data_IF_297024908899
#
_entry.id   IF_297024908899
#
_cell.length_a   1.000
_cell.length_b   1.000
_cell.length_c   1.000
_cell.angle_alpha   90.00
_cell.angle_beta   90.00
_cell.angle_gamma   90.00
#
_symmetry.space_group_name_H-M   'P 1'
#
loop_
_entity.id
_entity.type
_entity.pdbx_description
1 polymer ?
#
# COMPACT_ATOMS: atom_id res chain seq x y z
N UNK A 1 1.90 15.78 13.60
CA UNK A 1 2.77 16.46 12.26
C UNK A 1 1.92 15.95 10.71
N UNK A 2 1.27 15.67 10.53
CA UNK A 2 0.88 15.23 10.06
C UNK A 2 0.09 16.21 8.74
N UNK A 3 -0.61 16.83 9.71
CA UNK A 3 -1.13 18.42 9.22
C UNK A 3 -1.07 19.48 9.59
N UNK A 4 0.40 19.43 9.51
CA UNK A 4 1.08 21.10 10.14
C UNK A 4 2.17 21.07 8.64
N UNK A 5 2.81 20.08 8.44
CA UNK A 5 4.15 20.15 7.60
C UNK A 5 3.48 20.42 6.07
N UNK A 6 2.53 19.40 5.56
CA UNK A 6 1.99 19.05 4.59
C UNK A 6 0.88 19.87 3.89
N UNK A 7 0.15 20.68 5.13
CA UNK A 7 -0.66 22.03 4.33
C UNK A 7 0.17 23.28 4.33
N UNK A 8 1.27 23.72 5.15
CA UNK A 8 1.73 24.47 5.02
C UNK A 8 3.07 24.71 3.97
N UNK A 9 3.52 23.74 3.12
CA UNK A 9 4.02 23.01 2.15
C UNK A 9 2.81 23.13 0.74
N UNK A 10 1.76 23.26 0.75
CA UNK A 10 1.15 23.27 -0.01
C UNK A 10 0.33 24.92 -0.34
N UNK A 11 0.47 25.19 0.95
CA UNK A 11 -0.06 26.73 1.29
C UNK A 11 1.08 28.01 0.45
N UNK A 12 2.46 27.09 0.73
CA UNK A 12 3.43 27.90 -0.04
C UNK A 12 3.63 27.97 -1.30
N UNK A 13 3.31 26.61 -2.24
CA UNK A 13 2.97 26.40 -3.42
C UNK A 13 1.74 27.26 -4.12
N UNK A 14 0.56 26.98 -3.81
CA UNK A 14 -0.13 27.58 -3.67
C UNK A 14 -0.34 29.31 -4.05
N UNK A 15 0.33 30.02 -3.09
CA UNK A 15 0.88 31.31 -2.73
C UNK A 15 2.09 31.78 -3.61
N UNK A 16 3.03 30.86 -4.00
CA UNK A 16 4.09 31.19 -4.98
C UNK A 16 3.31 31.34 -6.73
N UNK A 17 2.58 30.43 -6.57
CA UNK A 17 1.36 30.05 -8.38
C UNK A 17 0.91 31.48 -8.76
N UNK A 18 0.01 31.68 -6.95
CA UNK A 18 -0.85 32.96 -7.07
C UNK A 18 -0.03 34.09 -7.36
N UNK A 19 1.41 34.32 -6.99
CA UNK A 19 1.85 34.89 -7.48
C UNK A 19 2.67 35.21 -8.80
N UNK A 20 3.24 34.53 -9.37
CA UNK A 20 4.21 33.92 -9.98
C UNK A 20 3.04 34.12 -11.55
N UNK A 21 1.31 34.14 -11.31
CA UNK A 21 0.47 34.24 -12.66
C UNK A 21 -0.50 35.28 -11.84
N UNK A 22 -0.37 36.71 -12.28
CA UNK A 22 -1.46 37.53 -12.74
C UNK A 22 -2.89 37.41 -12.33
N UNK A 23 -2.92 36.52 -13.53
CA UNK A 23 -4.22 36.23 -13.76
C UNK A 23 -4.62 35.32 -13.25
N UNK A 24 -4.23 34.28 -12.68
CA UNK A 24 -4.98 33.64 -11.52
C UNK A 24 -5.29 34.85 -10.30
N UNK A 25 -4.34 35.16 -9.68
CA UNK A 25 -4.44 36.03 -8.76
C UNK A 25 -5.95 37.23 -8.98
N UNK A 26 -5.68 37.82 -10.07
CA UNK A 26 -6.97 38.07 -10.43
C UNK A 26 -8.11 37.66 -10.73
N UNK A 27 -8.54 36.65 -10.80
CA UNK A 27 -9.68 35.56 -10.89
C UNK A 27 -10.35 35.58 -9.56
N UNK A 28 -9.03 35.00 -8.57
CA UNK A 28 -9.33 34.91 -7.27
C UNK A 28 -9.51 35.75 -6.47
N UNK A 29 -9.70 37.23 -6.59
CA UNK A 29 -9.82 38.22 -6.10
C UNK A 29 -10.86 38.59 -6.77
N UNK A 30 -11.34 38.83 -7.94
CA UNK A 30 -12.43 39.07 -8.46
C UNK A 30 -13.78 38.17 -8.00
N UNK A 31 -14.00 36.87 -7.89
CA UNK A 31 -14.60 36.11 -7.04
C UNK A 31 -14.68 35.99 -5.38
N UNK A 32 -13.69 36.72 -4.80
CA UNK A 32 -13.68 37.16 -3.69
C UNK A 32 -14.42 38.29 -3.69
N UNK A 33 -14.43 39.78 -4.47
CA UNK A 33 -15.03 40.47 -4.21
C UNK A 33 -16.44 40.82 -4.36
N UNK A 34 -16.77 39.82 -5.73
CA UNK A 34 -18.42 39.49 -5.48
C UNK A 34 -18.62 38.60 -4.53
N UNK A 35 -18.44 38.32 -3.45
CA UNK A 35 -18.67 37.06 -2.27
C UNK A 35 -18.19 37.93 -0.84
N UNK A 36 -18.55 39.50 -0.61
CA UNK A 36 -18.13 39.76 0.26
C UNK A 36 -18.75 39.44 1.63
N UNK A 37 -20.02 38.47 1.49
CA UNK A 37 -20.74 37.91 2.85
C UNK A 37 -19.67 36.50 3.30
N UNK A 38 -19.10 35.78 2.35
CA UNK A 38 -18.67 34.25 2.19
C UNK A 38 -16.82 34.90 3.71
N UNK A 39 -17.27 34.66 4.40
CA UNK A 39 -16.24 34.81 5.35
C UNK A 39 -15.67 33.27 6.40
N UNK A 40 -17.07 32.97 6.28
CA UNK A 40 -16.86 30.87 6.76
C UNK A 40 -15.73 29.87 6.27
N UNK A 41 -14.89 29.06 6.96
CA UNK A 41 -14.47 28.28 5.77
C UNK A 41 -15.54 27.41 5.10
N UNK A 42 -16.40 26.67 5.44
CA UNK A 42 -17.79 26.53 4.56
C UNK A 42 -17.83 27.13 3.38
N UNK A 43 -18.00 28.66 3.20
CA UNK A 43 -18.81 29.25 3.05
C UNK A 43 -18.00 29.57 1.63
N UNK A 44 -16.55 29.41 1.90
CA UNK A 44 -15.35 30.05 1.17
C UNK A 44 -15.05 28.38 -0.12
N UNK A 45 -14.90 27.25 0.56
CA UNK A 45 -14.78 25.95 -0.07
C UNK A 45 -16.12 26.09 -0.83
N UNK A 46 -17.34 26.89 -0.97
CA UNK A 46 -18.09 26.42 -2.06
C UNK A 46 -18.37 27.17 -3.10
N UNK A 47 -17.15 28.37 -2.91
CA UNK A 47 -17.14 29.28 -4.41
C UNK A 47 -16.02 28.41 -5.37
N UNK A 48 -16.44 28.24 -6.66
CA UNK A 48 -16.01 27.72 -7.59
C UNK A 48 -14.28 27.65 -7.43
N UNK A 49 -13.45 28.89 -7.80
CA UNK A 49 -12.28 29.00 -8.28
C UNK A 49 -11.24 28.54 -7.28
N UNK A 50 -11.67 29.11 -5.46
CA UNK A 50 -10.77 28.76 -4.66
C UNK A 50 -10.79 27.41 -4.19
N UNK A 51 -11.67 26.72 -4.38
CA UNK A 51 -12.43 25.48 -4.09
C UNK A 51 -11.67 24.24 -5.38
N UNK A 52 -11.06 24.84 -6.12
CA UNK A 52 -10.10 24.78 -7.67
C UNK A 52 -8.59 24.82 -7.68
N UNK A 53 -8.63 25.83 -6.50
CA UNK A 53 -7.09 26.05 -6.10
C UNK A 53 -6.87 24.73 -4.98
N UNK A 54 -7.68 24.53 -4.33
CA UNK A 54 -7.15 23.45 -3.01
C UNK A 54 -7.12 22.00 -3.70
N UNK A 55 -8.36 21.91 -4.30
CA UNK A 55 -8.33 20.72 -4.86
C UNK A 55 -7.59 20.32 -6.21
N UNK A 56 -6.55 20.76 -5.90
CA UNK A 56 -5.55 20.42 -6.74
C UNK A 56 -4.68 19.22 -5.85
N UNK A 57 -5.14 17.59 -6.53
CA UNK A 57 -5.05 16.60 -5.86
C UNK A 57 -2.93 16.38 -6.02
N UNK A 58 -2.00 16.73 -5.84
CA UNK A 58 -1.02 16.24 -6.27
C UNK A 58 0.09 15.90 -6.80
N UNK A 59 0.88 16.84 -6.98
CA UNK A 59 2.20 16.51 -7.94
C UNK A 59 3.18 14.79 -7.03
N UNK A 60 2.90 13.67 -7.42
CA UNK A 60 4.12 13.06 -7.92
C UNK A 60 4.82 13.66 -8.99
N UNK A 61 5.29 13.23 -10.17
CA UNK A 61 5.20 13.44 -11.42
C UNK A 61 3.87 12.29 -11.45
N UNK A 62 2.51 12.71 -11.68
CA UNK A 62 1.71 12.64 -11.80
C UNK A 62 1.08 12.17 -12.89
N UNK A 63 1.82 11.49 -13.60
CA UNK A 63 0.86 11.45 -15.12
C UNK A 63 -0.54 10.75 -14.70
N UNK A 64 -1.65 11.59 -14.85
CA UNK A 64 -2.97 11.51 -14.50
C UNK A 64 -3.14 10.77 -15.71
N UNK A 65 -3.41 9.33 -15.37
CA UNK A 65 -4.11 8.23 -16.40
C UNK A 65 -5.41 8.54 -16.44
N UNK A 66 -5.67 8.49 -17.57
CA UNK A 66 -7.57 8.78 -17.75
C UNK A 66 -7.72 7.02 -18.09
N UNK A 67 -8.09 6.33 -17.07
CA UNK A 67 -8.86 4.50 -17.12
C UNK A 67 -9.83 5.14 -17.82
N UNK A 68 -10.25 4.69 -19.20
CA UNK A 68 -11.72 4.44 -19.76
C UNK A 68 -12.76 4.03 -18.79
N UNK A 69 -13.65 3.97 -19.00
CA UNK A 69 -14.81 2.70 -18.05
C UNK A 69 -14.62 1.25 -18.72
N UNK A 70 -14.94 0.45 -18.11
CA UNK A 70 -15.01 -0.63 -18.66
C UNK A 70 -13.49 -1.26 -18.83
N UNK A 71 -12.16 -0.85 -18.42
CA UNK A 71 -11.20 -1.53 -18.30
C UNK A 71 -10.75 -2.07 -17.03
N UNK A 72 -10.21 -3.55 -17.35
CA UNK A 72 -9.80 -4.02 -16.39
C UNK A 72 -8.86 -3.87 -15.80
N UNK A 73 -8.56 -3.90 -14.53
CA UNK A 73 -7.30 -3.46 -13.49
C UNK A 73 -7.26 -4.88 -12.95
N UNK A 74 -5.53 -4.96 -12.85
CA UNK A 74 -4.93 -6.15 -11.92
C UNK A 74 -3.81 -5.43 -11.12
N UNK A 75 -3.38 -6.37 -10.11
CA UNK A 75 -2.62 -5.91 -8.94
C UNK A 75 -1.80 -7.05 -8.59
N UNK A 76 -0.28 -7.44 -9.50
CA UNK A 76 0.27 -8.41 -8.83
C UNK A 76 1.12 -8.08 -7.17
N UNK A 77 0.60 -8.64 -6.22
CA UNK A 77 0.78 -8.35 -5.27
C UNK A 77 2.40 -8.92 -5.31
N UNK A 78 3.00 -9.79 -5.82
CA UNK A 78 3.94 -10.67 -5.81
C UNK A 78 5.43 -9.00 -5.98
N UNK A 79 4.73 -8.13 -7.35
CA UNK A 79 5.83 -6.64 -7.25
C UNK A 79 5.98 -5.82 -6.23
N UNK A 80 4.94 -5.68 -5.29
CA UNK A 80 5.17 -5.03 -3.91
C UNK A 80 6.11 -6.32 -2.61
N UNK A 81 5.99 -7.48 -2.70
CA UNK A 81 6.48 -8.07 -2.11
C UNK A 81 8.08 -8.51 -1.74
N UNK A 82 8.07 -8.37 -3.47
CA UNK A 82 9.51 -8.40 -3.85
C UNK A 82 9.98 -6.83 -4.34
N UNK A 83 9.66 -5.97 -3.80
CA UNK A 83 10.21 -4.61 -3.83
C UNK A 83 11.45 -4.44 -3.18
N UNK A 84 12.84 -4.60 -2.96
CA UNK A 84 13.81 -4.51 -1.91
C UNK A 84 13.68 -3.52 -1.28
N UNK A 85 13.34 -2.27 -1.84
CA UNK A 85 12.92 -1.17 -0.65
C UNK A 85 12.21 -0.92 -0.22
N UNK A 86 11.59 -2.34 -0.14
CA UNK A 86 10.56 -2.29 0.95
C UNK A 86 10.76 -3.42 2.27
N UNK A 87 10.94 -4.68 1.12
CA UNK A 87 11.79 -5.41 1.90
C UNK A 87 12.77 -6.07 1.30
N UNK A 88 13.89 -5.53 1.95
CA UNK A 88 15.53 -6.03 1.76
C UNK A 88 15.48 -7.75 1.81
N UNK A 89 16.02 -8.51 0.83
CA UNK A 89 16.38 -9.68 0.76
C UNK A 89 14.84 -10.66 0.76
N UNK A 90 13.85 -10.09 0.04
CA UNK A 90 12.97 -10.41 -0.36
C UNK A 90 12.42 -11.63 -0.59
N UNK A 91 13.30 -12.40 -0.82
CA UNK A 91 13.26 -13.78 -0.91
C UNK A 91 13.90 -14.98 0.41
N UNK A 92 14.74 -13.99 1.00
CA UNK A 92 15.21 -14.74 2.09
C UNK A 92 13.94 -14.95 2.96
N UNK A 93 13.26 -15.82 3.67
CA UNK A 93 12.60 -16.09 4.94
C UNK A 93 13.17 -15.78 6.26
N UNK A 94 12.70 -14.40 6.55
CA UNK A 94 13.22 -13.91 7.76
C UNK A 94 12.35 -13.31 8.51
N UNK A 95 11.71 -14.08 9.77
CA UNK A 95 10.81 -13.39 10.87
C UNK A 95 11.33 -12.42 11.18
N UNK A 96 12.77 -12.31 11.54
CA UNK A 96 13.03 -11.27 12.58
C UNK A 96 12.94 -10.03 11.83
N UNK A 97 12.57 -9.38 10.52
CA UNK A 97 12.43 -8.51 9.63
C UNK A 97 10.96 -7.78 10.06
N UNK A 98 10.13 -8.50 10.88
CA UNK A 98 9.06 -8.04 11.55
C UNK A 98 8.81 -7.55 13.08
N UNK A 99 10.40 -7.94 13.42
CA UNK A 99 10.99 -7.24 15.37
C UNK A 99 11.85 -6.65 15.21
N UNK A 100 12.75 -6.44 13.87
CA UNK A 100 14.04 -5.72 14.20
C UNK A 100 14.42 -4.61 13.24
N UNK A 101 13.08 -3.99 13.51
CA UNK A 101 13.15 -2.86 12.68
C UNK A 101 12.63 -1.14 13.30
N UNK A 102 12.70 -0.22 13.02
CA UNK A 102 12.13 0.70 13.49
C UNK A 102 10.64 0.73 13.32
N UNK A 103 9.68 1.40 14.06
CA UNK A 103 8.20 1.73 13.89
C UNK A 103 7.92 2.43 12.59
N UNK A 104 8.23 3.38 12.14
CA UNK A 104 8.34 3.75 10.79
C UNK A 104 8.09 2.82 9.34
N UNK A 105 9.18 1.92 9.67
CA UNK A 105 10.01 1.03 8.79
C UNK A 105 8.69 -0.24 8.62
N UNK A 106 8.53 -0.83 9.78
CA UNK A 106 7.36 -1.51 10.25
C UNK A 106 5.88 -1.07 9.74
N UNK A 107 5.60 0.36 9.72
CA UNK A 107 4.08 0.83 9.57
C UNK A 107 4.27 0.46 7.95
N UNK A 108 5.72 0.94 7.08
CA UNK A 108 5.56 1.01 5.89
C UNK A 108 5.39 -0.23 5.10
N UNK A 109 5.92 -1.58 5.99
CA UNK A 109 6.00 -2.85 5.54
C UNK A 109 4.10 -3.42 5.92
N UNK A 110 3.83 -2.98 6.96
CA UNK A 110 2.27 -3.66 6.80
C UNK A 110 1.45 -2.86 6.67
N UNK A 111 1.86 -1.51 5.65
CA UNK A 111 1.14 -1.06 4.49
C UNK A 111 1.35 -1.70 3.08
N UNK A 112 2.01 -2.10 2.84
CA UNK A 112 2.90 -3.02 1.42
C UNK A 112 2.08 -4.16 1.87
N UNK A 113 1.97 -4.88 2.81
CA UNK A 113 1.67 -6.59 3.13
C UNK A 113 0.55 -6.63 2.29
N UNK A 114 -0.33 -7.21 1.24
CA UNK A 114 -0.92 -7.24 0.43
C UNK A 114 -1.97 -8.72 0.47
N UNK A 115 -1.02 -9.88 1.27
CA UNK A 115 -1.64 -11.16 1.46
C UNK A 115 -3.08 -11.31 1.62
N UNK A 116 -4.00 -10.48 1.97
CA UNK A 116 -5.34 -10.29 2.24
C UNK A 116 -6.08 -9.35 1.72
N UNK A 117 -5.03 -8.21 0.53
CA UNK A 117 -5.67 -7.43 0.20
C UNK A 117 -5.98 -6.33 0.93
N UNK A 118 -6.31 -4.55 0.43
CA UNK A 118 -6.60 -3.62 1.80
C UNK A 118 -8.19 -3.52 0.63
N UNK A 119 -8.71 -2.22 1.50
CA UNK A 119 -10.02 -1.35 1.11
C UNK A 119 -10.95 -2.75 1.37
N UNK A 120 -12.16 -1.91 0.04
CA UNK A 120 -13.23 -3.11 0.33
C UNK A 120 -13.68 -4.25 -0.43
N UNK A 121 -12.29 -4.36 -0.67
CA UNK A 121 -12.53 -6.01 -1.42
C UNK A 121 -11.51 -6.88 -0.57
N UNK A 122 -11.18 -6.33 0.50
CA UNK A 122 -10.07 -7.06 1.39
C UNK A 122 -10.68 -8.37 1.84
N UNK A 123 -9.73 -9.33 1.91
CA UNK A 123 -10.23 -10.90 2.33
C UNK A 123 -11.00 -10.91 3.84
N UNK A 124 -12.47 -11.69 3.17
CA UNK A 124 -12.82 -11.27 4.55
C UNK A 124 -13.06 -12.64 5.47
N UNK A 125 -12.29 -13.49 5.46
CA UNK A 125 -11.79 -14.79 5.94
C UNK A 125 -9.91 -13.95 6.56
N UNK A 126 -9.73 -12.87 6.56
CA UNK A 126 -8.25 -12.60 7.23
C UNK A 126 -7.98 -12.96 8.40
N UNK A 127 -9.02 -12.79 9.17
CA UNK A 127 -8.91 -12.77 10.61
C UNK A 127 -8.96 -14.48 11.35
N UNK A 128 -9.58 -15.73 10.44
CA UNK A 128 -9.89 -16.63 10.26
C UNK A 128 -8.37 -17.63 10.15
N UNK A 129 -8.28 -16.89 8.88
CA UNK A 129 -6.77 -17.10 8.49
C UNK A 129 -5.49 -17.32 9.17
N UNK A 130 -5.67 -15.82 10.08
CA UNK A 130 -4.63 -15.70 10.70
C UNK A 130 -4.59 -16.62 12.04
N UNK A 131 -5.36 -16.65 12.61
CA UNK A 131 -5.82 -17.51 13.54
C UNK A 131 -5.44 -19.06 13.31
N UNK A 132 -6.19 -19.52 12.36
CA UNK A 132 -5.90 -20.53 11.72
C UNK A 132 -3.83 -21.21 11.70
N UNK A 133 -3.62 -19.87 11.13
CA UNK A 133 -2.13 -20.11 10.89
C UNK A 133 -1.23 -19.98 12.11
N UNK A 134 -1.79 -19.00 13.18
CA UNK A 134 -0.73 -19.19 14.72
C UNK A 134 -1.05 -20.19 15.14
N UNK A 135 -2.03 -21.03 14.67
CA UNK A 135 -2.37 -22.46 15.60
C UNK A 135 -2.02 -23.28 14.90
N UNK A 136 -1.55 -23.23 13.19
CA UNK A 136 -0.65 -24.55 12.79
C UNK A 136 0.50 -24.56 13.04
N UNK A 137 1.12 -23.22 12.84
CA UNK A 137 2.65 -23.38 13.11
C UNK A 137 3.16 -23.83 14.84
N UNK A 138 2.25 -23.12 15.40
CA UNK A 138 2.59 -23.53 16.96
C UNK A 138 2.09 -25.14 16.90
N UNK A 139 1.25 -25.85 16.26
CA UNK A 139 1.08 -27.18 16.41
C UNK A 139 2.66 -27.52 15.40
N UNK A 140 2.51 -27.62 14.34
CA UNK A 140 3.39 -27.99 13.62
C UNK A 140 5.01 -28.29 14.19
N UNK A 141 5.31 -27.19 15.48
CA UNK A 141 6.37 -26.82 16.01
C UNK A 141 6.74 -27.59 16.98
N UNK A 142 5.81 -28.75 17.69
CA UNK A 142 5.35 -29.78 18.63
C UNK A 142 6.04 -31.12 18.22
N UNK A 143 6.05 -30.96 16.49
CA UNK A 143 6.74 -32.68 15.91
C UNK A 143 8.01 -32.41 15.28
N UNK A 144 8.96 -33.63 15.73
CA UNK A 144 9.82 -33.39 15.23
C UNK A 144 9.76 -34.40 13.49
N UNK A 145 10.33 -33.06 12.42
CA UNK A 145 10.35 -33.53 11.44
C UNK A 145 11.52 -33.03 10.50
N UNK A 146 11.96 -33.51 9.30
CA UNK A 146 12.90 -33.47 8.53
C UNK A 146 12.66 -33.64 6.72
N UNK A 147 12.94 -32.50 6.37
CA UNK A 147 12.76 -32.72 4.71
C UNK A 147 12.79 -33.95 4.15
N UNK A 148 12.15 -34.37 3.22
CA UNK A 148 12.06 -35.49 2.24
C UNK A 148 12.01 -35.31 1.11
N UNK A 149 13.20 -35.37 0.66
CA UNK A 149 13.14 -35.18 -0.85
C UNK A 149 12.42 -34.42 -1.32
N UNK A 150 12.42 -32.95 -0.54
CA UNK A 150 12.02 -31.57 -0.97
C UNK A 150 13.11 -30.70 -1.05
N UNK A 151 13.31 -29.64 -1.92
CA UNK A 151 14.18 -28.45 -2.41
C UNK A 151 13.28 -27.05 -2.57
N UNK A 152 14.12 -26.34 -1.89
CA UNK A 152 13.83 -25.05 -2.34
C UNK A 152 12.76 -24.63 -3.63
N UNK A 153 12.94 -25.15 -4.57
CA UNK A 153 12.58 -25.24 -5.61
C UNK A 153 11.11 -25.73 -6.49
N UNK A 154 10.91 -27.10 -5.04
CA UNK A 154 9.71 -27.25 -4.45
C UNK A 154 8.22 -26.37 -4.02
N UNK A 155 8.91 -25.00 -3.43
CA UNK A 155 8.19 -24.14 -2.71
C UNK A 155 8.08 -23.27 -3.29
N UNK A 156 9.34 -22.59 -3.81
CA UNK A 156 9.73 -21.56 -4.77
C UNK A 156 8.76 -20.89 -5.68
N UNK A 157 8.02 -19.72 -5.95
CA UNK A 157 7.40 -19.28 -6.46
C UNK A 157 7.95 -18.89 -8.32
N UNK A 158 7.21 -19.88 -8.75
CA UNK A 158 7.66 -19.76 -10.27
C UNK A 158 6.04 -19.54 -10.78
N UNK A 159 5.35 -19.31 -10.38
CA UNK A 159 3.92 -18.80 -11.54
C UNK A 159 3.04 -17.71 -10.56
N UNK A 160 2.88 -16.37 -11.41
CA UNK A 160 2.83 -15.17 -11.20
C UNK A 160 0.37 -16.03 -11.01
N UNK A 161 0.08 -16.05 -10.63
CA UNK A 161 -1.19 -16.81 -10.83
C UNK A 161 -2.45 -16.05 -9.11
N UNK A 162 -3.23 -16.27 -9.18
CA UNK A 162 -4.65 -15.98 -8.41
C UNK A 162 -3.66 -16.09 -7.05
N UNK A 163 -2.82 -17.57 -7.40
CA UNK A 163 -1.95 -17.58 -5.72
C UNK A 163 -0.47 -18.18 -6.53
N UNK A 164 0.61 -17.52 -5.17
CA UNK A 164 1.89 -18.13 -6.06
C UNK A 164 1.94 -19.41 -5.98
N UNK A 165 2.54 -20.77 -7.26
CA UNK A 165 2.56 -21.36 -7.07
C UNK A 165 4.07 -21.99 -7.69
N UNK A 166 4.31 -23.15 -7.32
CA UNK A 166 5.67 -23.27 -7.01
C UNK A 166 5.75 -23.87 -8.72
N UNK A 167 6.90 -24.72 -8.92
CA UNK A 167 6.97 -25.24 -10.76
C UNK A 167 6.19 -26.71 -10.78
N UNK A 168 5.92 -26.44 -12.02
CA UNK A 168 4.74 -27.70 -12.48
C UNK A 168 5.76 -29.03 -12.15
N UNK A 169 4.79 -29.65 -11.11
CA UNK A 169 5.39 -31.44 -11.03
C UNK A 169 5.94 -31.14 -9.55
N UNK A 170 5.63 -29.81 -8.75
CA UNK A 170 6.26 -30.00 -7.65
C UNK A 170 5.70 -30.68 -6.70
N UNK A 171 5.82 -32.08 -5.98
CA UNK A 171 5.35 -32.72 -4.87
C UNK A 171 4.87 -32.11 -4.27
N UNK A 172 5.42 -30.48 -3.40
CA UNK A 172 5.22 -30.20 -2.24
C UNK A 172 6.06 -30.06 -1.15
N UNK A 173 5.66 -29.75 -0.29
CA UNK A 173 6.63 -29.83 0.75
C UNK A 173 6.39 -31.28 1.51
N UNK A 174 7.15 -32.31 1.50
CA UNK A 174 7.35 -33.95 1.90
C UNK A 174 8.33 -33.94 3.10
N UNK A 175 7.65 -34.59 4.30
CA UNK A 175 8.87 -34.45 5.38
C UNK A 175 8.72 -35.79 5.91
N UNK A 176 9.93 -36.29 6.53
CA UNK A 176 9.59 -37.65 7.41
C UNK A 176 9.43 -37.74 8.96
N UNK A 177 8.42 -37.93 9.60
CA UNK A 177 7.85 -37.88 10.97
C UNK A 177 8.76 -38.55 11.99
N UNK A 178 9.46 -37.73 12.18
CA UNK A 178 10.36 -38.52 13.37
C UNK A 178 9.94 -38.98 15.27
N UNK A 179 8.78 -38.55 15.09
CA UNK A 179 7.75 -38.40 16.05
C UNK A 179 7.39 -37.26 16.66
N UNK A 180 7.09 -37.21 17.99
CA UNK A 180 6.46 -35.92 18.70
C UNK A 180 7.92 -35.25 19.89
N UNK A 181 7.80 -34.16 19.90
CA UNK A 181 8.95 -33.61 20.94
C UNK A 181 8.49 -34.08 22.11
#
# INVERSE_FOLDING_TARGET
>A
MAGTYSPMLSLVIAHFHLLANPDIMTKLRTELAANPLAVTPTQLEQLPYISGITHTNGKNETKTYTIPPGTSISVSTLLIHTNESIFPDPWKFEPERWTNADEATLARRRRCMLSFMRGSRACVGMHLANAEMVVAVAAIARWNMRLFETTDQDVAFCHDYHVLCPRLGSKGLRVKDLGRQ
#
